data_IF_012697380778
#
_entry.id   IF_012697380778
#
_cell.length_a   1.000
_cell.length_b   1.000
_cell.length_c   1.000
_cell.angle_alpha   90.00
_cell.angle_beta   90.00
_cell.angle_gamma   90.00
#
_symmetry.space_group_name_H-M   'P 1'
#
loop_
_entity.id
_entity.type
_entity.pdbx_description
1 polymer ?
#
# COMPACT_ATOMS: atom_id res chain seq x y z
N UNK A 1 21.40 -22.08 -10.59
CA UNK A 1 19.99 -22.73 -11.24
C UNK A 1 19.95 -23.24 -9.67
N UNK A 2 20.23 -23.99 -9.40
CA UNK A 2 19.10 -24.47 -8.09
C UNK A 2 18.70 -23.27 -6.88
N UNK A 3 19.60 -22.07 -6.72
CA UNK A 3 18.83 -21.44 -5.98
C UNK A 3 17.58 -20.59 -6.64
N UNK A 4 17.30 -20.51 -7.84
CA UNK A 4 16.61 -19.52 -8.45
C UNK A 4 15.13 -20.65 -8.34
N UNK A 5 15.56 -22.36 -8.55
CA UNK A 5 14.19 -22.96 -8.68
C UNK A 5 14.15 -22.85 -7.02
N UNK A 6 14.87 -23.11 -6.32
CA UNK A 6 14.35 -22.83 -4.88
C UNK A 6 14.00 -21.87 -3.93
N UNK A 7 14.16 -20.52 -4.84
CA UNK A 7 12.90 -19.69 -4.44
C UNK A 7 11.69 -19.52 -5.26
N UNK A 8 11.80 -19.89 -6.46
CA UNK A 8 10.62 -19.97 -7.37
C UNK A 8 10.43 -21.50 -7.90
N UNK A 9 10.00 -22.45 -7.49
CA UNK A 9 9.71 -24.14 -8.04
C UNK A 9 9.32 -24.50 -9.00
N UNK A 10 8.67 -23.27 -9.27
CA UNK A 10 7.23 -23.10 -10.77
C UNK A 10 7.91 -22.96 -12.25
N UNK A 11 9.43 -22.16 -11.69
CA UNK A 11 10.03 -22.02 -12.96
C UNK A 11 11.07 -23.45 -13.70
N UNK A 12 10.16 -23.64 -14.92
CA UNK A 12 10.72 -25.16 -15.54
C UNK A 12 11.97 -24.61 -16.33
N UNK A 13 12.00 -24.14 -17.17
CA UNK A 13 13.17 -23.95 -17.84
C UNK A 13 14.74 -22.87 -17.46
N UNK A 14 15.55 -23.09 -17.41
CA UNK A 14 16.26 -21.39 -16.60
C UNK A 14 17.43 -22.05 -17.80
N UNK A 15 18.00 -20.95 -18.32
CA UNK A 15 19.82 -20.94 -19.07
C UNK A 15 19.97 -20.25 -18.26
N UNK A 16 21.44 -19.55 -18.41
CA UNK A 16 22.12 -19.32 -17.72
C UNK A 16 23.64 -18.97 -18.57
N UNK A 17 23.85 -17.77 -19.16
CA UNK A 17 25.35 -17.49 -20.10
C UNK A 17 26.09 -16.67 -18.92
N UNK A 18 26.96 -17.50 -18.30
CA UNK A 18 28.17 -16.30 -17.62
C UNK A 18 29.41 -16.33 -19.02
N UNK A 19 29.06 -14.58 -18.86
CA UNK A 19 30.10 -13.70 -20.08
C UNK A 19 31.72 -13.55 -19.00
N UNK A 20 32.58 -13.74 -19.87
CA UNK A 20 34.21 -13.20 -18.93
C UNK A 20 34.54 -12.66 -20.14
N UNK A 21 34.37 -12.90 -21.24
CA UNK A 21 35.35 -12.15 -22.74
C UNK A 21 34.82 -10.76 -22.67
N UNK A 22 36.13 -9.78 -22.80
CA UNK A 22 35.35 -8.44 -22.18
C UNK A 22 35.13 -7.56 -23.90
N UNK A 23 35.19 -8.34 -24.94
CA UNK A 23 34.49 -7.70 -26.09
C UNK A 23 33.29 -8.19 -26.30
N UNK A 24 33.11 -9.36 -25.51
CA UNK A 24 31.19 -10.00 -25.86
C UNK A 24 30.50 -9.01 -24.76
N UNK A 25 31.35 -8.71 -23.53
CA UNK A 25 30.64 -7.86 -22.38
C UNK A 25 30.35 -6.38 -22.94
N UNK A 26 31.65 -5.75 -23.92
CA UNK A 26 31.25 -4.33 -23.94
C UNK A 26 30.11 -4.30 -25.43
N UNK A 27 29.90 -5.37 -26.40
CA UNK A 27 29.00 -5.96 -27.09
C UNK A 27 27.61 -5.72 -26.18
N UNK A 28 27.50 -6.54 -25.54
CA UNK A 28 25.88 -7.10 -24.59
C UNK A 28 25.91 -6.02 -23.99
N UNK A 29 26.72 -4.33 -23.78
CA UNK A 29 26.46 -3.82 -22.39
C UNK A 29 25.29 -2.43 -22.62
N UNK A 30 25.64 -2.41 -23.90
CA UNK A 30 24.13 -1.44 -24.82
C UNK A 30 23.14 -1.97 -24.35
N UNK A 31 23.13 -3.43 -25.06
CA UNK A 31 21.59 -4.14 -24.97
C UNK A 31 21.18 -4.12 -23.62
N UNK A 32 21.86 -4.56 -22.38
CA UNK A 32 21.78 -4.89 -21.15
C UNK A 32 20.99 -3.35 -20.62
N UNK A 33 21.61 -2.35 -20.98
CA UNK A 33 21.14 -0.63 -20.27
C UNK A 33 19.90 -0.55 -21.10
N UNK A 34 19.54 -0.46 -22.51
CA UNK A 34 18.53 -0.52 -22.84
C UNK A 34 17.60 -1.47 -22.24
N UNK A 35 17.22 -2.36 -22.35
CA UNK A 35 16.38 -3.09 -21.82
C UNK A 35 16.39 -2.78 -20.67
N UNK A 36 17.02 -2.67 -19.49
CA UNK A 36 16.76 -2.10 -18.58
C UNK A 36 16.12 -0.82 -18.19
N UNK A 37 16.54 0.25 -19.14
CA UNK A 37 15.77 1.22 -19.23
C UNK A 37 14.46 1.11 -19.77
N UNK A 38 13.77 0.21 -20.49
CA UNK A 38 12.90 -0.63 -21.31
C UNK A 38 11.94 -0.79 -20.26
N UNK A 39 12.45 -1.66 -19.09
CA UNK A 39 11.52 -2.65 -18.27
C UNK A 39 11.42 -1.10 -16.89
N UNK A 40 12.01 0.18 -16.82
CA UNK A 40 12.04 0.73 -15.68
C UNK A 40 11.03 1.80 -16.22
N UNK A 41 10.47 2.11 -17.88
CA UNK A 41 10.05 2.76 -18.23
C UNK A 41 8.33 2.24 -18.32
N UNK A 42 8.38 1.02 -18.41
CA UNK A 42 7.08 -0.25 -18.42
C UNK A 42 6.64 -0.08 -16.73
N UNK A 43 7.63 -0.56 -16.02
CA UNK A 43 7.28 -0.54 -15.04
C UNK A 43 6.76 0.98 -14.38
N UNK A 44 7.08 2.28 -14.65
CA UNK A 44 7.02 3.21 -13.81
C UNK A 44 5.50 3.97 -14.54
N UNK A 45 5.41 3.51 -15.75
CA UNK A 45 4.07 3.48 -16.92
C UNK A 45 2.79 2.32 -16.05
N UNK A 46 3.41 1.88 -15.38
CA UNK A 46 2.43 0.46 -14.87
C UNK A 46 0.89 1.88 -13.88
N UNK A 47 0.23 1.54 -14.42
CA UNK A 47 -1.32 2.16 -13.41
C UNK A 47 -2.39 0.96 -13.13
N UNK A 48 -3.28 1.09 -12.31
CA UNK A 48 -4.39 0.28 -12.55
C UNK A 48 -5.29 0.73 -13.72
N UNK A 49 -5.46 1.54 -14.20
CA UNK A 49 -6.08 1.92 -15.50
C UNK A 49 -5.18 0.78 -16.66
N UNK A 50 -4.50 0.50 -16.74
CA UNK A 50 -3.15 -0.49 -18.09
C UNK A 50 -2.95 -2.05 -17.54
N UNK A 51 -3.61 -2.26 -16.34
CA UNK A 51 -3.67 -2.95 -15.71
C UNK A 51 -4.77 -4.26 -15.45
N UNK A 52 -4.25 -5.51 -15.35
CA UNK A 52 -5.87 -6.79 -15.50
C UNK A 52 -5.91 -6.72 -14.67
N UNK A 53 -4.67 -7.68 -13.82
CA UNK A 53 -4.60 -7.98 -12.66
C UNK A 53 -4.17 -7.88 -11.86
N UNK A 54 -4.87 -7.79 -10.12
CA UNK A 54 -4.06 -7.09 -8.99
C UNK A 54 -3.93 -8.61 -8.38
N UNK A 55 -3.27 -8.64 -7.26
CA UNK A 55 -2.47 -8.98 -6.35
C UNK A 55 -3.04 -9.12 -5.08
N UNK A 56 -3.11 -10.27 -4.44
CA UNK A 56 -3.69 -10.78 -2.76
C UNK A 56 -2.57 -10.95 -2.03
N UNK A 57 -2.17 -10.70 -0.64
CA UNK A 57 -1.50 -11.37 0.45
C UNK A 57 -1.93 -11.76 1.46
N UNK A 58 -1.96 -12.69 2.22
CA UNK A 58 -2.72 -13.31 3.20
C UNK A 58 -1.76 -13.70 4.22
N UNK A 59 -0.15 -13.19 3.98
CA UNK A 59 0.96 -13.87 4.82
C UNK A 59 1.15 -12.92 5.95
N UNK A 60 0.35 -11.95 6.41
CA UNK A 60 -0.31 -11.69 8.17
C UNK A 60 -1.18 -12.11 8.46
N UNK A 61 -1.66 -13.03 7.81
CA UNK A 61 -2.73 -13.84 9.09
C UNK A 61 -2.56 -14.51 10.18
N UNK A 62 -1.52 -14.69 10.59
CA UNK A 62 -1.35 -15.58 11.81
C UNK A 62 -1.33 -14.38 12.95
N UNK A 63 -1.47 -13.43 12.69
CA UNK A 63 -1.49 -12.58 13.49
C UNK A 63 -2.84 -11.44 13.50
N UNK A 64 -3.26 -11.22 12.31
CA UNK A 64 -4.47 -10.47 11.94
C UNK A 64 -5.63 -10.92 11.51
N UNK A 65 -6.48 -11.52 11.82
CA UNK A 65 -7.63 -12.50 11.52
C UNK A 65 -8.39 -11.75 10.12
N UNK A 66 -8.44 -12.51 9.04
CA UNK A 66 -9.46 -11.87 7.91
C UNK A 66 -8.34 -11.06 6.98
N UNK A 67 -7.23 -10.77 7.71
CA UNK A 67 -6.61 -10.13 6.70
C UNK A 67 -6.29 -10.20 5.65
N UNK A 68 -6.68 -9.13 4.50
CA UNK A 68 -6.33 -9.72 2.74
C UNK A 68 -5.77 -8.50 2.46
N UNK A 69 -3.96 -8.00 2.20
CA UNK A 69 -3.88 -7.02 1.15
C UNK A 69 -4.26 -7.08 -0.20
N UNK A 70 -4.50 -5.99 -0.43
CA UNK A 70 -4.59 -5.65 -2.38
C UNK A 70 -3.43 -5.10 -2.50
N UNK A 71 -2.89 -5.61 -3.94
CA UNK A 71 -1.43 -4.54 -4.17
C UNK A 71 -1.66 -4.87 -5.60
N UNK A 72 -1.66 -3.44 -6.00
CA UNK A 72 -1.45 -2.73 -7.31
C UNK A 72 -0.91 -2.08 -7.73
N UNK A 73 -0.32 -1.72 -9.05
CA UNK A 73 0.78 -1.29 -9.15
C UNK A 73 0.89 0.46 -8.71
N UNK A 74 0.21 0.88 -7.89
CA UNK A 74 -0.41 2.38 -7.34
C UNK A 74 -0.34 1.92 -5.89
N UNK A 75 -0.89 1.07 -5.63
CA UNK A 75 -0.78 0.88 -4.44
C UNK A 75 0.10 -0.59 -3.71
N UNK A 76 1.68 -0.10 -3.02
CA UNK A 76 2.25 -0.95 -2.57
C UNK A 76 1.75 -1.24 -1.46
N UNK A 77 1.75 -2.68 -1.00
CA UNK A 77 1.56 -3.13 0.11
C UNK A 77 2.05 -2.68 1.89
N UNK A 78 1.46 -2.62 2.62
CA UNK A 78 1.83 -1.51 3.69
C UNK A 78 2.76 -1.95 4.43
N UNK A 79 3.37 -3.44 4.46
CA UNK A 79 4.86 -3.55 5.04
C UNK A 79 6.01 -3.12 4.42
N UNK A 80 5.44 -2.14 3.18
CA UNK A 80 6.88 -1.96 1.88
C UNK A 80 7.74 -3.33 2.20
N UNK A 81 7.70 -4.36 2.06
CA UNK A 81 7.85 -5.67 2.08
C UNK A 81 7.68 -6.32 0.90
N UNK A 82 6.50 -6.32 0.43
CA UNK A 82 5.53 -7.12 -0.64
C UNK A 82 5.51 -5.49 -1.61
N UNK A 83 6.23 -6.12 -2.73
CA UNK A 83 5.71 -5.22 -4.08
C UNK A 83 4.67 -5.89 -5.09
N UNK A 84 3.71 -5.07 -5.87
CA UNK A 84 2.89 -5.67 -6.84
C UNK A 84 4.01 -6.94 -7.65
N UNK A 85 5.01 -6.47 -8.19
CA UNK A 85 5.78 -7.11 -8.80
C UNK A 85 6.41 -8.66 -7.49
N UNK A 86 6.57 -8.39 -7.14
CA UNK A 86 7.02 -9.58 -6.01
C UNK A 86 6.18 -10.56 -5.32
N UNK A 87 4.75 -10.44 -5.24
CA UNK A 87 3.45 -11.14 -5.23
C UNK A 87 3.13 -11.64 -5.96
N UNK A 88 3.15 -10.70 -7.45
CA UNK A 88 3.03 -11.64 -8.64
C UNK A 88 3.63 -12.23 -9.23
N UNK A 89 4.92 -12.22 -8.94
CA UNK A 89 6.16 -13.64 -9.39
C UNK A 89 6.05 -14.58 -8.24
N UNK A 90 5.72 -14.42 -7.38
CA UNK A 90 5.11 -15.25 -6.15
C UNK A 90 4.15 -16.23 -6.22
N UNK A 91 3.37 -15.41 -6.83
CA UNK A 91 1.84 -15.93 -6.80
C UNK A 91 1.92 -16.96 -8.36
N UNK A 92 2.25 -16.26 -9.53
CA UNK A 92 2.78 -17.50 -10.58
C UNK A 92 3.54 -18.35 -10.59
N UNK A 93 4.97 -17.94 -10.11
CA UNK A 93 6.05 -19.09 -10.53
C UNK A 93 6.60 -19.98 -8.98
N UNK A 94 5.44 -19.68 -7.90
CA UNK A 94 5.66 -19.94 -6.11
C UNK A 94 6.45 -19.70 -5.65
N UNK A 95 6.50 -19.07 -4.53
CA UNK A 95 7.85 -18.95 -3.53
C UNK A 95 8.02 -19.63 -2.74
N UNK A 96 9.36 -19.89 -2.31
CA UNK A 96 9.18 -20.90 -0.83
C UNK A 96 9.73 -20.45 0.25
N UNK A 97 9.30 -19.13 0.24
CA UNK A 97 9.00 -18.33 1.39
C UNK A 97 7.61 -18.58 1.72
N UNK A 98 7.06 -19.47 2.37
CA UNK A 98 5.79 -19.88 2.96
C UNK A 98 6.43 -19.50 4.52
N UNK A 99 5.31 -18.42 5.08
CA UNK A 99 5.52 -18.29 6.21
C UNK A 99 4.38 -18.97 7.05
N UNK A 100 4.49 -18.75 8.19
CA UNK A 100 3.33 -20.14 9.22
C UNK A 100 2.01 -19.59 8.69
N UNK A 101 0.93 -20.50 8.55
CA UNK A 101 -0.24 -20.49 8.48
C UNK A 101 -0.97 -21.18 9.38
N UNK A 102 -2.06 -21.11 9.90
CA UNK A 102 -3.23 -21.36 10.60
C UNK A 102 -3.66 -22.94 9.83
N UNK A 103 -3.65 -23.80 10.80
CA UNK A 103 -4.38 -25.19 10.33
C UNK A 103 -5.30 -25.24 9.32
N UNK A 104 -6.42 -24.40 10.09
CA UNK A 104 -7.49 -23.67 9.31
C UNK A 104 -7.51 -23.18 7.75
N UNK A 105 -6.76 -22.80 7.58
CA UNK A 105 -6.28 -21.58 6.38
C UNK A 105 -5.21 -22.86 5.45
N UNK A 106 -4.51 -23.49 5.84
CA UNK A 106 -3.62 -24.19 4.85
C UNK A 106 -3.54 -24.07 4.03
N UNK A 107 -4.81 -24.14 3.25
CA UNK A 107 -5.20 -24.45 1.47
C UNK A 107 -5.42 -22.47 0.86
N UNK A 108 -5.40 -22.32 2.00
CA UNK A 108 -5.64 -20.78 1.67
C UNK A 108 -4.55 -20.20 1.03
N UNK A 109 -4.59 -19.53 -0.47
CA UNK A 109 -3.51 -18.98 -0.86
C UNK A 109 -2.47 -17.84 -0.54
N UNK A 110 -1.72 -17.98 -0.05
CA UNK A 110 -0.66 -16.95 1.18
C UNK A 110 -0.45 -15.99 -0.24
N UNK A 111 -0.32 -15.91 -1.49
CA UNK A 111 -0.10 -15.16 -2.54
C UNK A 111 -1.26 -15.07 -3.60
N UNK A 112 -1.77 -14.58 -4.15
CA UNK A 112 -2.71 -14.80 -5.45
C UNK A 112 -2.43 -13.39 -6.23
N UNK A 113 -2.66 -13.93 -7.79
CA UNK A 113 -3.26 -13.04 -8.74
C UNK A 113 -4.38 -13.11 -9.31
N UNK A 114 -5.40 -11.95 -9.93
CA UNK A 114 -6.74 -12.18 -10.19
C UNK A 114 -7.18 -11.19 -10.49
N UNK A 115 -7.77 -11.32 -11.66
CA UNK A 115 -8.25 -10.08 -12.74
C UNK A 115 -8.90 -9.16 -11.74
N UNK A 116 -8.80 -7.41 -12.23
CA UNK A 116 -9.26 -6.94 -11.20
C UNK A 116 -10.95 -6.84 -11.71
N UNK A 117 -11.50 -6.86 -13.15
CA UNK A 117 -13.06 -7.05 -13.09
C UNK A 117 -13.33 -5.31 -13.63
N UNK A 118 -14.45 -5.69 -13.66
CA UNK A 118 -15.54 -4.14 -13.56
C UNK A 118 -15.19 -2.80 -12.69
N UNK A 119 -15.01 -1.94 -13.41
CA UNK A 119 -14.69 -0.83 -11.94
C UNK A 119 -16.10 -0.42 -11.62
N UNK A 120 -15.91 -0.21 -10.34
CA UNK A 120 -17.58 -0.19 -9.97
C UNK A 120 -17.42 1.41 -9.16
N UNK A 121 -16.37 1.97 -8.87
CA UNK A 121 -16.02 3.42 -8.00
C UNK A 121 -14.69 4.04 -8.45
N UNK A 122 -14.26 4.54 -9.47
CA UNK A 122 -13.01 5.12 -9.78
C UNK A 122 -12.46 6.16 -8.88
N UNK A 123 -13.67 6.67 -7.94
CA UNK A 123 -12.93 7.38 -6.97
C UNK A 123 -11.84 6.43 -5.47
N UNK A 124 -13.08 5.53 -5.08
CA UNK A 124 -12.67 4.62 -4.08
C UNK A 124 -11.76 3.37 -4.35
N UNK A 125 -11.53 3.62 -5.73
CA UNK A 125 -11.23 2.49 -6.46
C UNK A 125 -11.81 1.08 -5.51
N UNK A 126 -13.28 0.88 -6.06
CA UNK A 126 -14.23 -0.42 -5.76
C UNK A 126 -13.76 -0.73 -7.36
N UNK A 127 -13.55 -1.88 -7.22
CA UNK A 127 -13.28 -3.20 -8.79
C UNK A 127 -14.09 -4.47 -8.34
N UNK A 128 -14.62 -5.30 -9.19
CA UNK A 128 -15.31 -6.16 -8.10
C UNK A 128 -14.85 -7.38 -8.46
N UNK A 129 -13.76 -7.59 -8.99
CA UNK A 129 -12.67 -8.57 -8.61
C UNK A 129 -12.32 -8.67 -7.17
N UNK A 130 -11.94 -7.04 -6.86
CA UNK A 130 -11.33 -7.30 -5.82
C UNK A 130 -12.23 -7.50 -4.42
N UNK A 131 -13.72 -7.25 -4.69
CA UNK A 131 -14.94 -7.58 -3.83
C UNK A 131 -15.10 -8.83 -3.54
N UNK A 132 -14.29 -9.74 -4.99
CA UNK A 132 -15.19 -11.06 -4.69
C UNK A 132 -13.52 -11.75 -4.58
N UNK A 133 -12.13 -11.36 -4.75
CA UNK A 133 -11.05 -12.21 -3.92
C UNK A 133 -11.54 -12.02 -2.24
N UNK A 134 -12.27 -10.75 -1.86
CA UNK A 134 -12.20 -10.47 -0.67
C UNK A 134 -13.14 -11.37 -0.03
N UNK A 135 -14.11 -11.58 -0.78
CA UNK A 135 -15.34 -12.34 -0.04
C UNK A 135 -14.77 -13.87 0.27
N UNK A 136 -13.90 -14.34 -0.64
CA UNK A 136 -13.17 -15.23 -1.07
C UNK A 136 -12.48 -15.91 0.34
N UNK A 137 -11.65 -14.75 0.20
CA UNK A 137 -9.91 -15.13 1.17
C UNK A 137 -10.67 -14.89 2.66
N UNK A 138 -11.53 -13.85 2.64
CA UNK A 138 -11.81 -14.11 4.06
C UNK A 138 -13.63 -15.13 4.90
N UNK A 139 -13.39 -15.74 4.15
CA UNK A 139 -14.79 -16.91 4.19
C UNK A 139 -15.92 -16.28 3.81
N UNK A 140 -16.09 -15.24 3.44
CA UNK A 140 -17.31 -14.10 3.80
C UNK A 140 -17.54 -13.18 4.64
N UNK A 141 -16.73 -12.54 5.37
CA UNK A 141 -16.51 -12.00 6.45
C UNK A 141 -16.56 -10.54 6.04
N UNK A 142 -15.67 -10.42 4.78
CA UNK A 142 -15.80 -9.04 4.12
C UNK A 142 -15.96 -9.23 2.62
N UNK A 143 -16.66 -8.33 2.29
CA UNK A 143 -17.66 -8.65 0.97
C UNK A 143 -16.94 -7.30 0.03
N UNK A 144 -16.45 -5.94 0.80
CA UNK A 144 -16.21 -5.23 -0.07
C UNK A 144 -15.01 -4.33 0.54
N UNK A 145 -14.13 -3.72 -0.63
CA UNK A 145 -12.86 -3.07 -0.25
C UNK A 145 -12.74 -2.00 -1.21
N UNK A 146 -12.36 -1.03 -0.38
CA UNK A 146 -12.20 0.42 -0.97
C UNK A 146 -10.57 0.12 -1.46
N UNK A 147 -9.63 0.95 -2.42
CA UNK A 147 -8.50 1.00 -2.67
C UNK A 147 -7.82 2.32 -2.02
N UNK A 148 -8.75 3.20 -2.62
CA UNK A 148 -8.50 4.33 -2.25
C UNK A 148 -9.01 5.52 -1.41
N UNK A 149 -9.71 4.79 -0.48
CA UNK A 149 -10.76 5.62 0.54
C UNK A 149 -10.62 5.03 2.26
N UNK A 150 -10.46 5.61 2.98
CA UNK A 150 -10.38 5.31 4.07
C UNK A 150 -12.13 5.07 4.69
N UNK A 151 -13.18 5.81 4.36
CA UNK A 151 -14.44 5.65 4.39
C UNK A 151 -15.28 4.49 3.65
N UNK A 152 -16.25 3.95 4.67
CA UNK A 152 -16.96 3.16 3.80
C UNK A 152 -15.95 1.78 4.29
N UNK A 153 -15.70 1.05 2.94
CA UNK A 153 -15.05 -0.06 3.19
C UNK A 153 -13.29 -0.11 3.26
N UNK A 154 -13.00 0.81 3.59
CA UNK A 154 -11.29 0.61 3.84
C UNK A 154 -10.76 -0.62 3.65
N UNK A 155 -9.00 -1.17 3.24
CA UNK A 155 -8.57 -1.73 3.59
C UNK A 155 -8.19 -2.42 4.81
N UNK A 156 -8.67 -3.51 5.38
CA UNK A 156 -7.87 -4.20 6.32
C UNK A 156 -6.86 -3.66 6.78
N UNK A 157 -5.78 -3.80 8.03
CA UNK A 157 -4.48 -3.66 8.43
C UNK A 157 -4.46 -4.79 9.15
N UNK A 158 -2.92 -5.34 9.01
CA UNK A 158 -2.32 -6.23 9.97
C UNK A 158 -1.54 -6.21 11.13
N UNK A 159 -1.34 -4.42 11.21
CA UNK A 159 0.09 -4.16 12.35
C UNK A 159 1.65 -3.80 11.67
N UNK A 160 1.89 -4.26 10.36
CA UNK A 160 3.21 -4.43 9.78
C UNK A 160 3.31 -3.16 9.22
N UNK A 161 2.47 -2.01 9.02
CA UNK A 161 2.49 -0.92 8.53
C UNK A 161 3.12 0.02 8.89
N UNK A 162 4.06 0.49 8.03
CA UNK A 162 5.40 1.96 8.18
C UNK A 162 4.49 3.35 8.60
N UNK A 163 3.52 3.56 8.42
CA UNK A 163 2.49 4.88 8.41
C UNK A 163 0.91 4.37 8.68
N UNK A 164 0.11 4.76 9.19
CA UNK A 164 -1.38 5.12 8.94
C UNK A 164 -1.56 6.44 8.77
N UNK A 165 -2.64 6.26 8.19
CA UNK A 165 -4.23 7.75 7.74
C UNK A 165 -4.90 7.39 8.63
N UNK A 166 -5.78 8.43 9.03
CA UNK A 166 -7.06 8.31 9.89
C UNK A 166 -7.63 9.57 9.57
N UNK A 167 -9.09 9.41 9.57
CA UNK A 167 -9.70 10.76 9.23
C UNK A 167 -10.10 11.49 10.03
N UNK A 168 -9.72 13.00 10.30
CA UNK A 168 -10.30 14.22 11.31
C UNK A 168 -11.82 14.40 10.75
N UNK A 169 -13.05 14.36 11.45
CA UNK A 169 -14.51 14.59 11.06
C UNK A 169 -14.00 15.92 10.92
N UNK A 170 -13.82 16.95 11.92
CA UNK A 170 -14.01 18.26 12.71
C UNK A 170 -13.58 19.43 11.32
N UNK A 171 -12.30 18.88 10.90
CA UNK A 171 -11.77 19.25 9.87
C UNK A 171 -12.24 18.51 8.25
N UNK A 172 -13.15 17.83 8.80
CA UNK A 172 -12.71 16.83 7.14
C UNK A 172 -11.41 16.67 6.54
N UNK A 173 -10.50 16.33 7.39
CA UNK A 173 -8.93 16.64 6.63
C UNK A 173 -8.91 14.98 7.11
N UNK A 174 -7.31 14.69 6.06
CA UNK A 174 -6.88 12.91 6.68
C UNK A 174 -5.53 13.56 7.66
N UNK A 175 -5.06 12.77 8.35
CA UNK A 175 -4.02 12.35 9.46
C UNK A 175 -3.26 11.50 9.12
N UNK A 176 -1.78 11.77 8.99
CA UNK A 176 -0.73 10.88 8.98
C UNK A 176 0.15 10.43 9.57
N UNK A 177 0.26 9.23 10.42
CA UNK A 177 0.99 9.33 11.59
C UNK A 177 2.38 8.15 11.17
N UNK A 178 3.11 8.07 11.35
CA UNK A 178 4.30 7.38 11.33
C UNK A 178 4.80 5.95 12.25
N UNK A 179 4.93 5.45 12.07
CA UNK A 179 5.23 3.93 13.30
C UNK A 179 5.98 4.17 13.90
N UNK A 180 5.50 4.25 15.63
CA UNK A 180 6.36 4.32 16.80
C UNK A 180 6.46 5.68 16.93
N UNK A 181 5.39 6.54 16.62
CA UNK A 181 5.71 7.95 17.06
C UNK A 181 5.05 8.29 18.23
N UNK A 182 5.75 9.16 19.24
CA UNK A 182 5.45 9.60 20.46
C UNK A 182 4.71 10.79 20.91
N UNK A 183 4.29 11.27 19.61
CA UNK A 183 3.03 12.35 19.47
C UNK A 183 2.08 11.76 19.62
N UNK A 184 1.00 13.14 19.96
CA UNK A 184 -0.42 12.55 19.80
C UNK A 184 -1.01 13.30 19.05
N UNK A 185 -2.04 12.62 18.04
CA UNK A 185 -2.80 13.44 17.02
C UNK A 185 -3.45 14.60 17.45
N UNK A 186 -3.91 15.55 17.18
CA UNK A 186 -4.60 17.03 17.45
C UNK A 186 -5.87 16.19 18.13
N UNK A 187 -6.30 15.38 18.14
CA UNK A 187 -7.99 14.45 19.04
C UNK A 187 -7.31 13.45 20.09
N UNK A 188 -6.24 13.90 20.38
CA UNK A 188 -5.33 12.89 21.52
C UNK A 188 -5.25 11.56 21.57
N UNK A 189 -5.43 10.88 20.25
CA UNK A 189 -4.79 9.72 20.08
C UNK A 189 -3.52 9.52 19.97
N UNK A 190 -2.90 8.48 20.50
CA UNK A 190 -1.64 8.01 20.26
C UNK A 190 -1.14 7.12 19.09
N UNK A 191 -0.08 6.73 18.49
CA UNK A 191 -0.11 5.35 17.85
C UNK A 191 -0.63 4.11 18.22
N UNK A 192 -0.02 3.97 19.66
CA UNK A 192 -1.05 2.14 19.62
C UNK A 192 -2.25 2.64 19.85
N UNK A 193 -2.89 3.71 20.67
CA UNK A 193 -4.77 3.83 20.00
C UNK A 193 -4.95 3.65 18.83
N UNK A 194 -4.53 4.47 17.80
CA UNK A 194 -4.43 4.19 16.36
C UNK A 194 -4.10 3.12 15.95
N UNK A 195 -3.24 2.59 15.55
CA UNK A 195 -2.78 1.44 15.61
C UNK A 195 -3.61 -0.10 15.63
N UNK A 196 -4.22 -0.34 17.00
CA UNK A 196 -5.60 -0.85 17.76
C UNK A 196 -6.66 -0.88 16.96
N UNK A 197 -6.68 0.39 16.49
CA UNK A 197 -8.20 0.44 15.66
C UNK A 197 -7.87 -0.17 14.29
N UNK A 198 -7.02 -0.13 13.85
CA UNK A 198 -6.61 -0.19 12.14
C UNK A 198 -6.45 -1.78 12.20
N UNK A 199 -5.84 -2.34 13.40
CA UNK A 199 -5.47 -3.81 13.30
C UNK A 199 -6.91 -4.71 12.92
N UNK A 200 -6.64 -5.51 12.23
CA UNK A 200 -7.50 -6.84 12.30
C UNK A 200 -8.66 -6.71 12.09
N UNK A 201 -8.83 -5.12 11.36
CA UNK A 201 -10.57 -4.99 11.43
C UNK A 201 -10.46 -4.35 10.03
N UNK A 202 -11.21 -4.21 9.46
CA UNK A 202 -12.31 -3.01 8.48
C UNK A 202 -12.55 -1.97 9.06
N UNK A 203 -12.25 -0.81 9.39
CA UNK A 203 -12.22 0.23 9.92
C UNK A 203 -12.43 1.33 9.55
N UNK A 204 -13.40 1.98 9.43
CA UNK A 204 -14.12 3.03 8.75
C UNK A 204 -13.40 3.96 9.64
N UNK A 205 -12.85 5.12 8.39
CA UNK A 205 -11.74 6.06 8.93
C UNK A 205 -10.73 5.93 8.87
N UNK A 206 -10.03 5.02 8.63
CA UNK A 206 -8.21 4.77 9.32
C UNK A 206 -8.36 3.08 8.45
N UNK A 207 -6.64 3.60 8.11
CA UNK A 207 -5.94 2.16 7.63
C UNK A 207 -4.42 2.62 7.79
N UNK A 208 -3.91 1.56 7.59
CA UNK A 208 -2.25 1.22 7.65
C UNK A 208 -2.22 1.37 6.21
N UNK A 209 -0.77 1.72 6.23
CA UNK A 209 -0.12 1.86 4.27
C UNK A 209 1.57 2.18 4.69
N UNK A 210 1.73 1.82 3.88
CA UNK A 210 3.52 2.37 3.37
C UNK A 210 3.68 3.76 3.07
N UNK A 211 5.05 4.19 3.02
CA UNK A 211 5.43 5.47 2.68
C UNK A 211 5.16 5.41 0.89
N UNK A 212 5.49 4.65 0.56
CA UNK A 212 5.47 4.25 -1.01
C UNK A 212 4.02 4.48 -1.47
N UNK A 213 2.77 4.01 -1.09
CA UNK A 213 1.64 4.57 -1.41
C UNK A 213 1.27 5.87 -1.03
N UNK A 214 1.67 6.41 0.17
CA UNK A 214 1.37 8.23 -0.01
C UNK A 214 2.45 8.77 -0.87
N UNK A 215 3.13 8.25 -1.72
CA UNK A 215 3.38 8.63 -3.12
C UNK A 215 2.95 8.71 -4.31
N UNK A 216 1.98 8.03 -4.23
CA UNK A 216 1.15 7.40 -5.59
C UNK A 216 0.00 8.59 -5.59
N UNK A 217 -0.09 8.50 -6.95
CA UNK A 217 -1.40 9.50 -7.58
C UNK A 217 -2.59 8.76 -7.13
N UNK A 218 -2.78 7.51 -7.28
CA UNK A 218 -4.34 7.03 -6.34
C UNK A 218 -4.16 6.44 -4.83
N UNK A 219 -3.28 7.82 -3.73
CA UNK A 219 -2.96 7.76 -2.72
C UNK A 219 -4.33 8.77 -2.22
N UNK A 220 -5.61 7.66 -1.46
CA UNK A 220 -6.52 8.05 -0.81
C UNK A 220 -7.42 9.32 -1.99
N UNK A 221 -7.49 8.87 -3.03
CA UNK A 221 -7.88 10.40 -4.27
C UNK A 221 -9.88 10.06 -3.67
N UNK A 222 -10.05 8.66 -2.89
CA UNK A 222 -11.83 8.59 -2.51
C UNK A 222 -12.47 9.86 -1.55
N UNK A 223 -10.99 10.50 -0.64
CA UNK A 223 -10.92 11.72 -0.05
C UNK A 223 -10.37 12.71 0.06
N UNK A 224 -10.35 12.69 -0.82
CA UNK A 224 -9.00 14.20 -1.92
C UNK A 224 -7.73 13.69 -1.78
N UNK A 225 -7.34 12.84 -1.50
CA UNK A 225 -5.68 12.83 -2.02
C UNK A 225 -4.98 12.93 -0.93
N UNK A 226 -3.62 13.37 -1.64
CA UNK A 226 -2.61 14.10 -0.95
C UNK A 226 -2.85 15.48 -0.59
N UNK A 227 -4.08 16.59 -1.49
CA UNK A 227 -4.19 17.13 -0.59
C UNK A 227 -4.86 17.81 0.53
N UNK A 228 -5.97 16.83 0.55
CA UNK A 228 -6.32 16.98 1.51
C UNK A 228 -5.91 16.44 2.82
N UNK A 229 -4.49 16.27 3.06
CA UNK A 229 -3.74 15.78 4.05
C UNK A 229 -3.73 17.10 5.12
N UNK A 230 -3.81 17.23 6.19
CA UNK A 230 -4.16 18.66 7.22
C UNK A 230 -3.25 18.43 8.22
N UNK A 231 -2.82 17.11 8.53
CA UNK A 231 -1.71 16.68 9.74
C UNK A 231 -1.00 15.35 9.63
N UNK A 232 0.32 15.82 10.19
CA UNK A 232 1.49 14.61 9.56
C UNK A 232 2.20 14.71 11.16
N UNK A 233 2.65 13.80 11.67
CA UNK A 233 3.75 13.70 12.32
C UNK A 233 5.20 14.25 12.40
N UNK A 234 5.98 14.97 12.70
CA UNK A 234 7.18 15.52 11.92
C UNK A 234 7.95 14.92 11.43
N UNK A 235 8.07 13.80 11.73
CA UNK A 235 9.07 12.88 11.36
C UNK A 235 8.76 12.50 9.88
N UNK A 236 7.52 12.12 9.88
CA UNK A 236 7.23 11.95 8.92
C UNK A 236 7.20 12.98 7.40
N UNK A 237 6.55 14.17 8.11
CA UNK A 237 6.38 15.44 7.07
C UNK A 237 7.62 15.30 6.60
N UNK A 238 8.80 15.70 6.90
CA UNK A 238 9.92 15.79 7.01
C UNK A 238 10.57 14.98 5.73
N UNK A 239 10.13 13.36 5.29
CA UNK A 239 10.28 12.55 4.53
C UNK A 239 9.32 12.72 3.25
N UNK A 240 8.06 13.51 3.00
CA UNK A 240 6.89 13.93 1.72
C UNK A 240 6.40 14.95 1.81
N UNK A 241 7.41 16.01 2.29
CA UNK A 241 6.88 17.64 2.35
C UNK A 241 6.93 17.81 1.07
N UNK A 242 7.57 16.97 -0.02
CA UNK A 242 7.88 17.26 -1.70
C UNK A 242 6.57 16.64 -2.08
N UNK A 243 5.93 16.36 -1.32
CA UNK A 243 4.52 15.96 -1.98
C UNK A 243 3.49 17.38 -2.07
N UNK A 244 3.91 17.82 -0.81
CA UNK A 244 2.85 18.82 -0.85
C UNK A 244 2.72 20.09 -1.66
N UNK A 245 1.18 20.37 -2.44
CA UNK A 245 1.25 21.58 -3.02
C UNK A 245 1.55 22.59 -2.45
N UNK A 246 2.27 23.62 -3.45
CA UNK A 246 2.72 24.77 -3.10
C UNK A 246 1.25 25.73 -2.26
N UNK A 247 1.62 26.10 -1.00
CA UNK A 247 0.83 26.44 -0.16
C UNK A 247 -0.23 25.74 0.33
N UNK A 248 -0.20 24.80 0.40
CA UNK A 248 -0.94 23.68 1.14
C UNK A 248 -0.08 24.17 3.09
N UNK A 249 -1.88 23.60 3.38
CA UNK A 249 -1.54 23.51 4.77
C UNK A 249 -1.39 22.43 5.49
N UNK A 250 -0.29 22.19 5.96
CA UNK A 250 -0.37 20.74 6.92
C UNK A 250 0.48 21.09 8.05
N UNK A 251 -0.24 21.10 9.59
CA UNK A 251 0.29 20.74 10.66
C UNK A 251 0.71 19.85 11.25
N UNK A 252 1.71 20.19 11.94
CA UNK A 252 2.39 18.76 12.92
C UNK A 252 2.71 18.83 14.51
N UNK A 253 2.81 17.86 14.99
CA UNK A 253 2.56 17.81 16.47
C UNK A 253 3.16 19.48 17.51
N UNK A 254 3.97 20.13 16.33
CA UNK A 254 4.83 21.25 17.14
C UNK A 254 3.78 22.49 16.82
N UNK A 255 3.13 22.43 15.75
CA UNK A 255 2.29 23.72 15.67
C UNK A 255 0.90 23.98 16.23
N UNK A 256 0.04 22.57 16.43
CA UNK A 256 -1.02 22.30 16.74
C UNK A 256 -0.99 20.83 17.74
N UNK A 257 -1.67 21.12 18.77
CA UNK A 257 -1.88 20.25 19.94
C UNK A 257 -3.41 19.46 20.01
N UNK A 258 -4.28 20.41 19.19
CA UNK A 258 -5.88 20.23 19.80
C UNK A 258 -6.23 20.33 18.31
N UNK A 259 -7.92 19.61 17.95
CA UNK A 259 -8.87 19.56 16.82
C UNK A 259 -9.21 21.36 16.85
N UNK A 260 -9.08 22.20 18.02
CA UNK A 260 -9.22 23.42 18.04
C UNK A 260 -8.48 24.38 17.05
N UNK A 261 -7.14 24.32 17.62
CA UNK A 261 -5.89 24.63 16.96
C UNK A 261 -5.67 24.30 15.36
N UNK A 262 -6.17 23.11 15.23
CA UNK A 262 -5.79 22.55 13.79
C UNK A 262 -7.15 23.03 12.68
N UNK A 263 -8.36 23.59 13.50
CA UNK A 263 -9.40 24.38 12.62
C UNK A 263 -8.50 25.86 12.71
N UNK A 264 -8.53 26.47 13.38
CA UNK A 264 -7.45 27.57 13.64
C UNK A 264 -6.43 27.91 12.71
N UNK A 265 -5.37 27.09 12.60
CA UNK A 265 -4.33 27.03 11.88
C UNK A 265 -4.96 26.47 10.15
N UNK A 266 -5.59 25.48 9.69
CA UNK A 266 -6.54 25.93 8.48
C UNK A 266 -7.47 27.03 7.75
N UNK A 267 -7.93 27.33 9.02
CA UNK A 267 -8.98 28.68 9.07
C UNK A 267 -8.54 29.82 8.51
N UNK A 268 -6.87 30.32 8.92
CA UNK A 268 -5.86 31.36 9.00
C UNK A 268 -5.69 31.38 7.04
N UNK A 269 -6.03 30.20 6.64
CA UNK A 269 -5.77 30.38 4.67
C UNK A 269 -6.85 31.13 4.39
N UNK A 270 -8.39 31.13 4.35
CA UNK A 270 -9.24 31.34 3.71
C UNK A 270 -9.50 33.09 3.74
N UNK A 271 -8.55 33.74 4.33
CA UNK A 271 -8.80 35.16 4.37
C UNK A 271 -8.07 35.87 4.10
N UNK A 272 -6.92 34.95 2.89
CA UNK A 272 -5.86 35.95 2.48
C UNK A 272 -6.10 35.32 0.93
#
# INVERSE_FOLDING_TARGET
>A
YWGLRYEYPRLKNIAITILYDPNSLASQSENISEYKKQRREFIKNMTEDNTEEFCACTECRPFSLVHTCILTPERMGMCASRTYASTKAAAYFGSSVIPWKRPSEKDLALRCAFNKGALLDANKGEYQGCNQIYDQMTNAQLKRVYLHSLRGYPLTSCGCFQTLAFWIDEVKGIGIMSRDCQALAPDGRSWTVLANIAGGKQSDGISGMSVSYIRSQSFLKGDGGIENVVWVNRDLYDKISDLFLPGQKVATEKEVHTVEELKGFLEKQRKS
#
